data_IF_177838266911
#
_entry.id   IF_177838266911
#
_cell.length_a   1.000
_cell.length_b   1.000
_cell.length_c   1.000
_cell.angle_alpha   90.00
_cell.angle_beta   90.00
_cell.angle_gamma   90.00
#
_symmetry.space_group_name_H-M   'P 1'
#
loop_
_entity.id
_entity.type
_entity.pdbx_description
1 polymer ?
#
# COMPACT_ATOMS: atom_id res chain seq x y z
N UNK A 1 -15.96 7.37 9.68
CA UNK A 1 -16.09 6.15 9.35
C UNK A 1 -15.05 5.04 9.67
N UNK A 2 -14.62 4.10 10.86
CA UNK A 2 -13.99 3.28 10.84
C UNK A 2 -13.84 1.87 9.80
N UNK A 3 -13.25 2.33 8.74
CA UNK A 3 -13.26 1.34 7.40
C UNK A 3 -11.96 1.05 6.95
N UNK A 4 -11.33 0.18 7.46
CA UNK A 4 -10.00 -0.69 6.38
C UNK A 4 -10.44 -0.76 4.89
N UNK A 5 -9.58 -0.13 4.61
CA UNK A 5 -10.03 -0.54 2.85
C UNK A 5 -9.09 -1.97 2.61
N UNK A 6 -8.11 -2.16 2.76
CA UNK A 6 -6.85 -2.98 2.89
C UNK A 6 -7.02 -3.47 1.03
N UNK A 7 -6.83 -2.28 0.38
CA UNK A 7 -6.44 -2.70 -1.10
C UNK A 7 -6.10 -1.32 -1.41
N UNK A 8 -5.37 0.10 -0.55
CA UNK A 8 -5.24 0.86 -1.32
C UNK A 8 -3.61 1.24 -2.13
N UNK A 9 -3.92 1.40 -3.47
CA UNK A 9 -3.26 1.02 -4.46
C UNK A 9 -3.43 1.68 -5.55
N UNK A 10 -2.83 2.65 -6.69
CA UNK A 10 -2.84 3.22 -7.63
C UNK A 10 -4.17 2.84 -8.61
N UNK A 11 -3.82 1.66 -8.74
CA UNK A 11 -5.21 0.96 -9.55
C UNK A 11 -6.81 0.92 -9.02
N UNK A 12 -6.37 1.01 -7.49
CA UNK A 12 -7.92 1.97 -7.11
C UNK A 12 -8.03 2.78 -7.17
N UNK A 13 -7.84 3.92 -7.57
CA UNK A 13 -7.93 5.21 -7.68
C UNK A 13 -8.41 5.63 -9.02
N UNK A 14 -9.56 5.93 -9.39
CA UNK A 14 -10.31 6.49 -10.62
C UNK A 14 -10.22 7.94 -11.01
N UNK A 15 -9.58 8.09 -11.75
CA UNK A 15 -9.87 9.90 -11.76
C UNK A 15 -11.11 9.86 -13.42
N UNK A 16 -11.70 11.39 -13.09
CA UNK A 16 -12.76 11.72 -13.97
C UNK A 16 -13.04 13.22 -13.56
N UNK A 17 -13.14 13.72 -14.41
CA UNK A 17 -13.90 15.44 -14.22
C UNK A 17 -12.73 16.21 -13.33
N UNK A 18 -11.96 15.98 -13.61
CA UNK A 18 -10.92 16.76 -12.22
C UNK A 18 -10.56 16.41 -11.12
N UNK A 19 -11.16 14.84 -10.92
CA UNK A 19 -11.46 14.32 -9.14
C UNK A 19 -11.12 12.98 -9.95
N UNK A 20 -10.06 12.65 -8.46
CA UNK A 20 -10.00 11.37 -7.88
C UNK A 20 -10.39 10.67 -7.13
N UNK A 21 -11.15 9.52 -7.05
CA UNK A 21 -11.81 8.75 -5.97
C UNK A 21 -11.41 7.50 -5.40
N UNK A 22 -10.91 6.89 -4.73
CA UNK A 22 -10.98 5.05 -4.06
C UNK A 22 -11.98 4.35 -4.48
N UNK A 23 -11.53 4.01 -4.86
CA UNK A 23 -12.67 2.36 -5.11
C UNK A 23 -12.26 0.72 -5.07
N UNK A 24 -12.91 -0.21 -5.35
CA UNK A 24 -12.28 -1.29 -4.73
C UNK A 24 -12.85 -1.54 -3.24
N UNK A 25 -14.22 -1.05 -2.74
CA UNK A 25 -14.11 -1.46 -1.29
C UNK A 25 -14.41 -3.23 -1.25
N UNK A 26 -14.04 -4.26 -2.19
CA UNK A 26 -14.70 -5.60 -1.97
C UNK A 26 -13.92 -6.21 -0.87
N UNK A 27 -13.00 -5.52 -0.67
CA UNK A 27 -11.68 -6.59 0.58
C UNK A 27 -12.10 -5.47 1.77
N UNK A 28 -12.78 -4.68 2.08
CA UNK A 28 -12.61 -3.13 2.71
C UNK A 28 -13.55 -4.23 4.16
N UNK A 29 -13.03 -4.02 5.30
CA UNK A 29 -14.46 -4.03 6.83
C UNK A 29 -14.37 -3.13 7.48
N UNK A 30 -15.11 -3.27 8.43
CA UNK A 30 -15.56 -2.13 9.39
C UNK A 30 -14.78 -2.68 10.73
N UNK A 31 -14.21 -1.41 11.44
CA UNK A 31 -13.60 -2.66 12.97
C UNK A 31 -12.10 -1.34 13.21
N UNK A 32 -11.69 -1.21 14.01
CA UNK A 32 -10.58 -1.06 14.52
C UNK A 32 -9.04 -2.15 14.00
N UNK A 33 -9.26 -3.10 13.60
CA UNK A 33 -8.54 -4.57 12.93
C UNK A 33 -9.15 -5.11 12.47
N UNK A 34 -8.61 -6.13 11.50
CA UNK A 34 -8.78 -7.30 10.82
C UNK A 34 -7.72 -8.22 10.48
N UNK A 35 -8.21 -9.48 10.74
CA UNK A 35 -6.91 -10.20 10.98
C UNK A 35 -7.16 -11.17 9.79
N UNK A 36 -6.86 -11.73 8.45
CA UNK A 36 -7.00 -12.56 7.52
C UNK A 36 -6.69 -13.95 8.32
N UNK A 37 -7.03 -15.21 7.54
CA UNK A 37 -6.67 -16.47 7.55
C UNK A 37 -5.07 -16.67 6.88
N UNK A 38 -4.24 -17.43 6.93
CA UNK A 38 -3.07 -17.52 6.47
C UNK A 38 -2.87 -17.82 4.95
N UNK A 39 -3.71 -18.54 4.51
CA UNK A 39 -4.34 -19.01 3.32
C UNK A 39 -5.10 -18.15 2.46
N UNK A 40 -4.95 -16.64 2.71
CA UNK A 40 -5.84 -16.12 1.69
C UNK A 40 -4.86 -15.08 1.37
N UNK A 41 -4.85 -15.09 -0.03
CA UNK A 41 -4.18 -13.72 -1.38
C UNK A 41 -4.22 -12.71 -0.74
N UNK A 42 -2.93 -11.97 -0.94
CA UNK A 42 -3.17 -10.64 -0.30
C UNK A 42 -2.06 -9.64 -1.16
N UNK A 43 -2.18 -8.59 -0.97
CA UNK A 43 -1.64 -7.80 -2.30
C UNK A 43 -0.24 -7.24 -1.32
N UNK A 44 0.80 -8.38 -1.63
CA UNK A 44 1.79 -8.38 -0.88
C UNK A 44 3.01 -7.28 -0.83
N UNK A 45 3.21 -6.43 -2.01
CA UNK A 45 3.74 -5.38 -2.56
C UNK A 45 3.18 -4.08 -1.74
N UNK A 46 2.36 -3.94 -1.64
CA UNK A 46 1.79 -2.53 -0.85
C UNK A 46 1.48 -2.94 0.81
N UNK A 47 1.57 -3.98 1.56
CA UNK A 47 1.37 -4.39 2.80
C UNK A 47 2.42 -3.72 3.54
N UNK A 48 2.11 -3.17 5.01
CA UNK A 48 2.63 -2.71 5.62
C UNK A 48 3.56 -3.95 6.24
N UNK A 49 4.82 -3.85 7.06
CA UNK A 49 5.18 -4.53 7.80
C UNK A 49 4.51 -5.37 8.93
N UNK A 50 3.78 -5.25 9.94
CA UNK A 50 3.29 -5.60 10.52
C UNK A 50 1.63 -6.64 10.12
N UNK A 51 1.44 -6.02 9.20
CA UNK A 51 0.50 -7.36 8.32
C UNK A 51 0.95 -8.40 7.36
N UNK A 52 2.46 -7.78 6.87
CA UNK A 52 3.09 -8.93 6.70
C UNK A 52 3.72 -10.37 7.62
N UNK A 53 3.89 -9.64 8.57
CA UNK A 53 4.48 -10.40 9.83
C UNK A 53 2.60 -11.37 10.30
N UNK A 54 1.83 -10.57 10.50
CA UNK A 54 0.65 -11.22 11.26
C UNK A 54 -0.56 -11.08 10.34
N UNK A 55 -0.78 -10.66 9.69
CA UNK A 55 -1.99 -10.71 9.05
C UNK A 55 -3.02 -9.83 9.27
N UNK A 56 -2.90 -9.18 10.07
CA UNK A 56 -3.33 -7.49 10.49
C UNK A 56 -3.60 -6.53 9.86
N UNK A 57 -4.40 -6.19 9.63
CA UNK A 57 -5.31 -5.02 8.88
C UNK A 57 -5.50 -4.16 10.00
N UNK A 58 -5.40 -2.81 9.81
CA UNK A 58 -6.04 -1.54 10.64
C UNK A 58 -5.74 -0.73 9.60
N UNK A 59 -6.60 0.78 10.39
CA UNK A 59 -7.01 2.36 9.99
C UNK A 59 -4.87 2.58 9.42
N UNK A 60 -3.95 2.04 9.94
CA UNK A 60 -2.56 2.53 10.32
C UNK A 60 -1.87 1.76 8.99
N UNK A 61 -2.46 0.66 9.10
CA UNK A 61 -1.93 -0.32 7.17
C UNK A 61 -1.98 -0.28 5.69
N UNK A 62 -3.27 0.84 6.14
CA UNK A 62 -3.65 1.78 5.01
C UNK A 62 -3.05 2.72 4.48
N UNK A 63 -2.34 3.41 5.81
CA UNK A 63 -1.69 4.59 5.79
C UNK A 63 -0.64 4.19 5.01
N UNK A 64 0.28 2.98 5.46
CA UNK A 64 1.20 2.50 4.60
C UNK A 64 1.51 2.06 3.11
N UNK A 65 -0.35 1.73 2.92
CA UNK A 65 0.02 1.43 1.41
C UNK A 65 -0.43 2.47 0.70
N UNK A 66 -1.09 3.63 1.39
CA UNK A 66 -1.39 5.14 0.19
C UNK A 66 0.38 5.20 0.36
N UNK A 67 1.12 5.60 1.15
CA UNK A 67 2.83 5.40 0.53
C UNK A 67 3.25 4.70 -0.83
N UNK A 68 2.86 3.26 -0.27
CA UNK A 68 2.97 2.63 -1.86
C UNK A 68 2.35 3.28 -2.94
N UNK A 69 1.40 3.68 -2.90
CA UNK A 69 0.12 4.57 -3.88
C UNK A 69 0.99 5.46 -4.64
N UNK A 70 1.49 6.68 -3.18
CA UNK A 70 1.97 7.97 -3.77
C UNK A 70 3.18 7.59 -4.84
N UNK A 71 4.35 6.70 -4.32
CA UNK A 71 5.19 6.09 -5.05
C UNK A 71 5.06 6.01 -6.44
N UNK A 72 3.44 5.20 -6.32
CA UNK A 72 3.47 4.33 -7.57
C UNK A 72 3.05 5.74 -8.55
N UNK A 73 2.23 6.67 -8.56
CA UNK A 73 2.03 7.83 -8.48
C UNK A 73 2.92 8.46 -9.43
N UNK A 74 4.35 8.87 -8.55
CA UNK A 74 5.41 9.84 -8.95
C UNK A 74 6.66 8.83 -9.87
N UNK A 75 6.07 7.50 -9.89
CA UNK A 75 6.96 6.68 -10.68
C UNK A 75 6.14 6.29 -12.06
N UNK A 76 5.07 7.02 -12.72
CA UNK A 76 4.11 6.62 -13.50
C UNK A 76 3.76 5.15 -13.85
N UNK A 77 3.16 4.45 -12.48
CA UNK A 77 2.58 3.82 -12.17
C UNK A 77 3.32 2.46 -12.40
N UNK A 78 4.67 2.64 -12.40
CA UNK A 78 5.42 1.20 -12.17
C UNK A 78 5.52 0.35 -11.14
N UNK A 79 5.36 -1.31 -11.53
CA UNK A 79 5.02 -1.97 -10.01
C UNK A 79 6.12 -1.68 -8.90
N UNK A 80 5.36 -1.76 -8.01
CA UNK A 80 6.07 -1.52 -5.98
C UNK A 80 7.18 -2.58 -6.16
N UNK A 81 8.80 -2.14 -6.20
CA UNK A 81 9.64 -3.25 -6.28
C UNK A 81 9.65 -3.95 -7.28
N UNK A 82 9.47 -3.56 -8.20
CA UNK A 82 9.63 -4.08 -9.37
C UNK A 82 11.08 -4.92 -9.80
N UNK A 83 11.32 -6.12 -9.57
CA UNK A 83 11.97 -7.31 -10.26
C UNK A 83 12.60 -7.88 -8.66
N UNK A 84 12.05 -7.68 -7.94
CA UNK A 84 11.40 -8.73 -6.32
C UNK A 84 10.54 -9.75 -6.43
N UNK A 85 10.63 -10.75 -5.77
CA UNK A 85 9.71 -11.91 -5.65
C UNK A 85 8.73 -11.31 -4.52
N UNK A 86 7.40 -11.66 -4.62
CA UNK A 86 6.68 -11.42 -2.90
C UNK A 86 7.30 -11.66 -1.64
N UNK A 87 8.23 -13.08 -1.48
CA UNK A 87 8.80 -13.45 -0.13
C UNK A 87 9.93 -12.21 0.17
N UNK A 88 10.70 -11.85 -1.48
CA UNK A 88 11.70 -10.45 -1.25
C UNK A 88 11.69 -9.25 -0.33
N UNK A 89 10.15 -8.94 -1.05
CA UNK A 89 9.35 -7.70 -0.82
C UNK A 89 9.05 -7.83 0.06
N UNK A 90 8.47 -8.98 1.28
CA UNK A 90 8.19 -9.17 2.36
C UNK A 90 9.45 -9.21 3.36
N UNK A 91 10.89 -9.66 2.99
CA UNK A 91 11.58 -9.56 3.67
C UNK A 91 12.11 -8.21 3.63
N UNK A 92 12.30 -7.33 2.89
CA UNK A 92 12.76 -6.31 2.91
C UNK A 92 12.78 -5.17 3.60
N UNK A 93 10.75 -5.35 3.15
CA UNK A 93 10.23 -4.21 4.00
C UNK A 93 9.77 -4.64 5.56
N UNK A 94 10.06 -5.88 5.73
CA UNK A 94 10.50 -6.03 7.08
C UNK A 94 11.74 -5.98 7.83
N UNK A 95 12.81 -5.98 6.92
CA UNK A 95 14.16 -5.33 7.27
C UNK A 95 14.22 -4.18 7.69
N UNK A 96 12.65 -2.92 7.30
CA UNK A 96 12.68 -1.56 7.56
C UNK A 96 13.31 -0.29 6.12
N UNK A 97 13.79 -1.75 5.65
CA UNK A 97 13.79 -0.83 3.70
C UNK A 97 12.81 -0.75 3.07
N UNK A 98 12.54 0.16 2.42
CA UNK A 98 11.84 1.20 1.46
C UNK A 98 12.54 1.52 0.19
N UNK A 99 11.38 1.54 -1.06
CA UNK A 99 11.75 1.97 -2.03
C UNK A 99 12.72 3.13 -2.44
N UNK A 100 13.45 3.32 -3.43
CA UNK A 100 14.43 4.72 -3.70
C UNK A 100 12.90 5.70 -4.90
N UNK A 101 13.15 7.33 -3.96
CA UNK A 101 12.44 8.22 -5.06
C UNK A 101 13.72 8.27 -6.12
N UNK A 102 13.63 8.21 -7.05
CA UNK A 102 14.55 8.50 -8.50
C UNK A 102 13.63 9.54 -9.13
N UNK A 103 12.80 9.97 -8.59
CA UNK A 103 12.74 11.25 -8.87
C UNK A 103 12.75 12.79 -8.88
N UNK A 104 12.86 13.55 -9.54
CA UNK A 104 12.71 15.39 -8.71
C UNK A 104 11.42 15.36 -7.91
N UNK A 105 11.61 15.27 -6.24
CA UNK A 105 10.70 15.62 -6.17
C UNK A 105 11.15 16.59 -4.09
N UNK A 106 10.27 17.57 -4.08
CA UNK A 106 10.15 18.42 -2.92
C UNK A 106 10.35 17.49 -1.60
N UNK A 107 11.36 18.36 -0.40
CA UNK A 107 11.51 17.76 0.41
C UNK A 107 10.15 17.01 1.30
N UNK A 108 9.17 18.05 1.36
CA UNK A 108 7.60 17.63 1.70
C UNK A 108 7.32 16.47 1.75
N UNK A 109 7.02 16.44 0.26
CA UNK A 109 6.76 15.17 -0.54
C UNK A 109 7.46 13.77 0.00
N UNK A 110 8.89 14.26 -0.40
CA UNK A 110 9.80 12.63 0.39
C UNK A 110 9.41 12.48 1.54
N UNK A 111 9.10 13.53 2.36
CA UNK A 111 8.98 13.19 3.81
C UNK A 111 7.54 12.34 4.32
N UNK A 112 6.45 11.88 2.94
CA UNK A 112 5.24 11.73 3.17
C UNK A 112 5.17 10.03 2.59
N UNK A 113 6.19 10.57 1.86
CA UNK A 113 6.58 8.78 1.12
C UNK A 113 7.44 7.75 1.49
#
# INVERSE_FOLDING_TARGET
KNIIHRDIAARNCLHGDGKVKIADFGMSREGPAYVIPRAKRAPIRWLAPETLKSKCYTLKTDVFSYGVMCWEVFHNCREPYMGMTCPEVSKYVSSGKRMAIEVPMNADLRNVI
#
